data_IF_413682594064
#
_entry.id   IF_413682594064
#
_cell.length_a   1.000
_cell.length_b   1.000
_cell.length_c   1.000
_cell.angle_alpha   90.00
_cell.angle_beta   90.00
_cell.angle_gamma   90.00
#
_symmetry.space_group_name_H-M   'P 1'
#
loop_
_entity.id
_entity.type
_entity.pdbx_description
1 polymer ?
#
# COMPACT_ATOMS: atom_id res chain seq x y z
N UNK A 1 -13.29 15.13 -15.73
CA UNK A 1 -13.45 13.73 -15.04
C UNK A 1 -12.66 13.30 -14.19
N UNK A 2 -12.69 12.77 -12.66
CA UNK A 2 -11.43 12.25 -11.84
C UNK A 2 -10.98 11.13 -12.32
N UNK A 3 -9.44 11.08 -12.48
CA UNK A 3 -9.17 9.83 -12.48
C UNK A 3 -8.96 8.94 -11.86
N UNK A 4 -9.09 7.31 -12.30
CA UNK A 4 -9.05 6.87 -10.85
C UNK A 4 -7.78 6.76 -9.61
N UNK A 5 -6.53 7.02 -9.81
CA UNK A 5 -5.94 7.52 -9.21
C UNK A 5 -6.57 9.18 -7.84
N UNK A 6 -6.76 9.46 -8.78
CA UNK A 6 -7.33 10.67 -8.08
C UNK A 6 -8.39 10.34 -7.50
N UNK A 7 -9.95 9.36 -7.51
CA UNK A 7 -10.50 8.81 -6.62
C UNK A 7 -9.65 8.12 -5.19
N UNK A 8 -9.03 7.76 -5.43
CA UNK A 8 -8.40 6.49 -4.66
C UNK A 8 -7.94 7.63 -3.50
N UNK A 9 -7.07 8.62 -3.88
CA UNK A 9 -6.37 9.83 -2.87
C UNK A 9 -7.77 10.82 -2.29
N UNK A 10 -8.60 10.69 -3.33
CA UNK A 10 -9.98 11.68 -2.11
C UNK A 10 -10.22 10.57 -0.90
N UNK A 11 -10.81 9.00 -1.41
CA UNK A 11 -11.19 8.30 -0.57
C UNK A 11 -10.32 8.46 0.48
N UNK A 12 -8.88 8.23 0.72
CA UNK A 12 -7.88 7.70 1.36
C UNK A 12 -8.06 8.64 1.96
N UNK A 13 -7.64 9.93 1.85
CA UNK A 13 -8.04 11.04 2.89
C UNK A 13 -9.04 11.31 3.42
N UNK A 14 -10.21 10.90 3.31
CA UNK A 14 -11.65 11.31 3.76
C UNK A 14 -11.19 9.94 5.00
N UNK A 15 -10.73 8.93 4.29
CA UNK A 15 -10.87 7.90 5.52
C UNK A 15 -10.01 8.23 6.79
N UNK A 16 -8.93 8.71 6.78
CA UNK A 16 -8.20 9.54 7.78
C UNK A 16 -8.27 11.00 8.37
N UNK A 17 -9.31 11.62 8.11
CA UNK A 17 -10.19 12.58 8.64
C UNK A 17 -10.85 12.94 9.28
N UNK A 18 -10.82 13.45 10.43
CA UNK A 18 -11.71 13.88 11.35
C UNK A 18 -11.84 12.89 12.92
N UNK A 19 -12.72 12.33 13.24
CA UNK A 19 -12.78 11.98 13.93
C UNK A 19 -12.94 10.06 13.88
N UNK A 20 -12.15 9.27 14.39
CA UNK A 20 -11.66 7.92 14.21
C UNK A 20 -11.25 8.01 12.22
N UNK A 21 -11.54 6.50 12.06
CA UNK A 21 -10.89 6.00 11.05
C UNK A 21 -11.72 4.88 10.24
N UNK A 22 -11.82 5.10 9.03
CA UNK A 22 -12.72 4.06 8.28
C UNK A 22 -11.69 3.07 7.63
N UNK A 23 -11.43 1.91 8.31
CA UNK A 23 -10.03 0.98 8.46
C UNK A 23 -10.79 0.22 6.44
N UNK A 24 -11.60 -0.07 6.79
CA UNK A 24 -12.05 -0.63 5.65
C UNK A 24 -11.85 0.06 3.95
N UNK A 25 -12.26 1.42 3.96
CA UNK A 25 -11.58 2.09 2.65
C UNK A 25 -10.01 1.98 2.92
N UNK A 26 -9.12 2.06 3.97
CA UNK A 26 -7.59 2.01 3.73
C UNK A 26 -7.11 0.49 3.13
N UNK A 27 -8.11 -0.56 4.25
CA UNK A 27 -7.70 -2.22 3.58
C UNK A 27 -8.04 -2.16 2.17
N UNK A 28 -9.42 -2.05 1.81
CA UNK A 28 -9.89 -2.21 0.31
C UNK A 28 -8.80 -1.44 -0.90
N UNK A 29 -8.46 -0.28 -0.52
CA UNK A 29 -7.62 0.37 -1.58
C UNK A 29 -5.95 -0.05 -1.34
N UNK A 30 -5.18 -0.10 -0.22
CA UNK A 30 -3.96 -0.43 -0.31
C UNK A 30 -3.87 -1.80 -0.47
N UNK A 31 -4.76 -2.99 0.25
CA UNK A 31 -4.63 -3.68 -0.22
C UNK A 31 -4.50 -4.56 -1.62
N UNK A 32 -5.48 -4.00 -3.24
CA UNK A 32 -6.34 -4.42 -3.94
C UNK A 32 -5.01 -3.55 -4.91
N UNK A 33 -4.48 -2.18 -4.85
CA UNK A 33 -3.70 -1.99 -6.07
C UNK A 33 -2.42 -2.44 -5.67
N UNK A 34 -2.10 -2.09 -7.25
CA UNK A 34 -0.62 -2.55 -7.57
C UNK A 34 0.62 -1.69 -7.34
N UNK A 35 1.98 -2.08 -7.35
CA UNK A 35 2.61 -1.19 -6.77
C UNK A 35 2.26 0.07 -7.48
N UNK A 36 2.71 0.15 -8.85
CA UNK A 36 2.57 0.89 -10.03
C UNK A 36 1.57 1.89 -9.41
N UNK A 37 0.59 1.49 -9.00
CA UNK A 37 -0.88 2.17 -8.81
C UNK A 37 -0.55 2.78 -7.28
N UNK A 38 0.20 1.89 -6.02
CA UNK A 38 0.34 2.83 -5.05
C UNK A 38 1.50 3.83 -5.00
N UNK A 39 2.50 3.60 -5.93
CA UNK A 39 3.67 5.16 -6.29
C UNK A 39 2.74 5.77 -7.09
N UNK A 40 1.99 6.00 -7.58
CA UNK A 40 0.98 6.80 -8.31
C UNK A 40 -0.10 7.52 -6.95
N UNK A 41 -0.46 6.64 -6.45
CA UNK A 41 -1.27 7.16 -5.26
C UNK A 41 -0.54 8.47 -4.24
N UNK A 42 0.48 7.86 -3.87
CA UNK A 42 1.61 8.20 -3.02
C UNK A 42 1.64 9.65 -3.24
N UNK A 43 2.25 10.13 -4.79
CA UNK A 43 3.09 11.05 -5.28
C UNK A 43 1.55 11.87 -5.44
N UNK A 44 0.33 11.35 -6.04
CA UNK A 44 -0.72 12.18 -6.21
C UNK A 44 -1.37 12.78 -5.18
N UNK A 45 -0.98 11.99 -3.73
CA UNK A 45 -1.55 12.38 -2.68
C UNK A 45 -0.88 13.69 -1.68
N UNK A 46 0.61 12.89 -1.88
CA UNK A 46 1.42 14.35 -1.66
C UNK A 46 1.47 15.83 -1.84
N UNK A 47 1.15 16.26 -3.81
CA UNK A 47 0.91 16.79 -4.52
C UNK A 47 -0.47 17.04 -4.10
N UNK A 48 -1.63 16.88 -2.82
CA UNK A 48 -2.40 17.53 -3.24
C UNK A 48 -3.09 18.02 -2.45
N UNK A 49 -2.50 16.76 -0.92
CA UNK A 49 -2.79 17.76 0.22
C UNK A 49 -0.96 18.33 1.32
N UNK A 50 -0.18 18.09 0.43
CA UNK A 50 1.01 18.69 1.20
C UNK A 50 1.18 18.15 2.22
N UNK A 51 0.84 16.51 2.28
CA UNK A 51 1.56 15.83 3.41
C UNK A 51 1.93 14.14 2.85
N UNK A 52 2.43 13.75 3.29
CA UNK A 52 2.79 12.13 3.20
C UNK A 52 1.75 11.22 3.10
N UNK A 53 1.28 9.94 2.42
CA UNK A 53 0.37 9.51 2.80
C UNK A 53 0.75 8.63 3.84
N UNK A 54 1.81 8.30 4.22
CA UNK A 54 2.27 7.71 5.09
C UNK A 54 1.91 8.31 6.48
N UNK A 55 2.47 9.55 6.70
CA UNK A 55 1.67 10.69 7.29
C UNK A 55 1.17 10.45 7.92
N UNK A 56 -0.16 10.61 7.11
CA UNK A 56 -1.54 10.89 7.23
C UNK A 56 -2.18 9.45 7.83
N UNK A 57 -1.78 8.13 7.34
CA UNK A 57 -2.02 7.29 7.70
C UNK A 57 -1.63 6.87 9.29
N UNK A 58 -0.07 7.04 9.57
CA UNK A 58 0.67 6.64 10.46
C UNK A 58 -0.07 7.81 11.62
N UNK A 59 -0.52 8.89 11.44
CA UNK A 59 -0.98 9.78 12.77
C UNK A 59 -2.90 8.34 13.17
N UNK A 60 -3.23 8.37 12.63
CA UNK A 60 -4.89 7.79 12.63
C UNK A 60 -5.15 6.42 12.72
N UNK A 61 -3.65 5.24 12.50
CA UNK A 61 -3.62 4.03 13.42
C UNK A 61 -2.40 3.51 14.20
N UNK A 62 -2.84 2.59 14.60
CA UNK A 62 -1.68 2.17 15.57
C UNK A 62 -1.48 0.67 15.22
N UNK A 63 -0.47 0.28 16.53
CA UNK A 63 0.13 -1.31 16.27
C UNK A 63 0.10 -1.98 15.02
N UNK A 64 0.04 -3.60 15.27
CA UNK A 64 0.01 -4.22 13.89
C UNK A 64 -0.84 -3.95 12.56
N UNK A 65 -1.81 -3.22 12.96
CA UNK A 65 -2.54 -2.69 11.60
C UNK A 65 -1.91 -1.53 11.10
N UNK A 66 -1.61 -0.60 11.67
CA UNK A 66 -0.53 0.19 10.66
C UNK A 66 1.13 -0.01 10.60
N UNK A 67 1.36 -0.93 11.14
CA UNK A 67 2.67 -1.83 10.47
C UNK A 67 2.43 -2.20 9.17
N UNK A 68 1.34 -3.21 9.20
CA UNK A 68 0.87 -3.87 7.90
C UNK A 68 0.40 -2.20 6.71
N UNK A 69 0.02 -1.60 7.03
CA UNK A 69 -0.64 -0.57 6.32
C UNK A 69 0.61 0.26 5.41
N UNK A 70 1.79 0.42 6.58
CA UNK A 70 2.81 1.25 5.99
C UNK A 70 3.72 0.07 4.63
N UNK A 71 3.79 -1.08 5.30
CA UNK A 71 4.44 -2.19 4.43
C UNK A 71 3.38 -2.18 3.23
N UNK A 72 2.23 -2.40 3.05
CA UNK A 72 1.59 -1.98 2.03
C UNK A 72 1.89 -0.94 0.86
N UNK A 73 1.68 0.28 1.76
CA UNK A 73 1.93 1.89 1.24
C UNK A 73 3.58 2.08 0.25
N UNK A 74 4.28 0.65 0.61
CA UNK A 74 5.60 0.88 0.24
C UNK A 74 5.78 0.45 -1.58
N UNK A 75 4.55 -0.39 -1.82
CA UNK A 75 4.66 -0.54 -3.01
C UNK A 75 5.63 -1.35 -3.71
N UNK A 76 5.88 -2.17 -3.21
CA UNK A 76 7.30 -2.86 -3.36
C UNK A 76 7.50 -4.49 -3.19
N UNK A 77 5.72 -5.15 -3.42
CA UNK A 77 5.80 -6.22 -3.67
C UNK A 77 6.68 -7.10 -4.38
N UNK A 78 7.05 -8.50 -4.50
CA UNK A 78 7.82 -8.76 -5.33
C UNK A 78 6.95 -9.23 -6.56
N UNK A 79 7.43 -8.85 -7.59
CA UNK A 79 6.39 -8.58 -9.37
C UNK A 79 7.80 -10.12 -10.36
N UNK A 80 8.60 -10.53 -9.62
CA UNK A 80 9.49 -11.48 -10.09
C UNK A 80 8.72 -12.60 -11.03
N UNK A 81 9.14 -12.82 -12.47
CA UNK A 81 8.06 -13.67 -12.98
C UNK A 81 7.90 -15.09 -12.52
N UNK A 82 7.04 -15.64 -13.00
CA UNK A 82 6.98 -17.17 -12.76
C UNK A 82 8.03 -17.91 -12.66
N UNK A 83 8.80 -17.72 -13.97
CA UNK A 83 9.94 -18.72 -14.12
C UNK A 83 11.04 -18.30 -13.37
N UNK A 84 11.05 -16.90 -13.04
CA UNK A 84 12.25 -16.80 -11.62
C UNK A 84 11.42 -16.90 -10.23
N UNK A 85 10.65 -17.38 -10.05
CA UNK A 85 10.17 -17.30 -8.74
C UNK A 85 10.02 -19.13 -8.79
N UNK A 86 9.65 -19.82 -9.34
CA UNK A 86 10.05 -21.44 -9.67
C UNK A 86 11.52 -21.33 -9.38
N UNK A 87 12.68 -20.63 -10.05
CA UNK A 87 13.75 -20.84 -9.40
C UNK A 87 14.15 -20.53 -8.07
N UNK A 88 13.33 -19.95 -7.60
CA UNK A 88 13.60 -19.31 -6.22
C UNK A 88 13.08 -20.28 -5.41
N UNK A 89 11.85 -20.73 -5.58
CA UNK A 89 11.08 -21.64 -4.87
C UNK A 89 12.14 -23.07 -4.61
N UNK A 90 12.58 -23.82 -5.73
CA UNK A 90 13.67 -24.56 -5.66
C UNK A 90 14.63 -24.38 -4.66
N UNK A 91 15.16 -23.31 -4.89
CA UNK A 91 16.75 -23.14 -4.24
C UNK A 91 15.97 -23.08 -2.83
N UNK A 92 15.21 -22.56 -2.39
CA UNK A 92 15.26 -22.18 -1.12
C UNK A 92 14.51 -23.64 -0.51
N UNK A 93 14.06 -24.51 -1.25
CA UNK A 93 13.60 -26.04 -0.70
C UNK A 93 14.73 -26.77 -0.31
N UNK A 94 16.02 -26.45 -1.27
CA UNK A 94 17.42 -27.37 -1.38
C UNK A 94 17.98 -26.64 -0.03
N UNK A 95 17.52 -25.32 0.37
CA UNK A 95 18.12 -24.91 1.30
C UNK A 95 17.69 -25.11 3.12
N UNK A 96 15.97 -25.79 2.30
CA UNK A 96 15.84 -25.99 3.77
C UNK A 96 16.03 -27.71 4.34
N UNK A 97 16.81 -28.19 3.44
CA UNK A 97 17.12 -30.14 3.45
C UNK A 97 18.86 -29.92 3.81
N UNK A 98 19.08 -28.96 4.18
CA UNK A 98 20.58 -29.12 5.06
C UNK A 98 20.37 -27.94 5.92
#
# INVERSE_FOLDING_TARGET
MQTPTKRDVMDLHKAVKGIGTNERVLIEILASRTNEEIQAIRNTYYTTFDRSLEEAISSDTSGDFRRLLMILIQGNRDETSIGEYHKAVQKNAEKLLL
#
